data_IF_988694793688
#
_entry.id   IF_988694793688
#
_cell.length_a   1.000
_cell.length_b   1.000
_cell.length_c   1.000
_cell.angle_alpha   90.00
_cell.angle_beta   90.00
_cell.angle_gamma   90.00
#
_symmetry.space_group_name_H-M   'P 1'
#
loop_
_entity.id
_entity.type
_entity.pdbx_description
1 polymer ?
#
# COMPACT_ATOMS: atom_id res chain seq x y z
N UNK A 1 -29.80 15.76 -8.38
CA UNK A 1 -27.97 16.86 -7.33
C UNK A 1 -29.01 18.74 -7.46
N UNK A 2 -28.78 19.34 -6.76
CA UNK A 2 -29.73 20.72 -6.62
C UNK A 2 -28.20 21.21 -6.32
N UNK A 3 -27.54 22.04 -7.64
CA UNK A 3 -25.85 22.73 -7.25
C UNK A 3 -26.32 24.18 -7.29
N UNK A 4 -25.67 25.28 -6.12
CA UNK A 4 -25.76 26.52 -5.69
C UNK A 4 -24.47 26.74 -6.62
N UNK A 5 -24.91 27.60 -7.44
CA UNK A 5 -23.77 28.57 -8.54
C UNK A 5 -22.96 29.68 -7.42
N UNK A 6 -23.39 30.34 -6.68
CA UNK A 6 -22.36 30.85 -5.92
C UNK A 6 -21.80 30.29 -4.99
N UNK A 7 -22.13 29.27 -4.40
CA UNK A 7 -21.42 28.07 -3.75
C UNK A 7 -20.09 27.56 -4.52
N UNK A 8 -20.79 27.11 -5.89
CA UNK A 8 -19.82 26.86 -7.11
C UNK A 8 -18.68 27.84 -7.54
N UNK A 9 -18.78 28.98 -7.72
CA UNK A 9 -18.00 30.12 -8.01
C UNK A 9 -17.35 30.12 -6.56
N UNK A 10 -17.70 30.58 -5.44
CA UNK A 10 -16.83 30.48 -4.38
C UNK A 10 -15.68 29.70 -3.52
N UNK A 11 -16.25 28.52 -3.82
CA UNK A 11 -16.00 27.28 -3.50
C UNK A 11 -14.03 26.36 -4.45
N UNK A 12 -14.12 27.58 -6.00
CA UNK A 12 -12.99 26.99 -6.56
C UNK A 12 -11.94 26.77 -5.62
N UNK A 13 -11.04 25.70 -6.55
CA UNK A 13 -9.87 25.25 -5.83
C UNK A 13 -10.10 24.15 -5.15
N UNK A 14 -11.38 23.85 -4.19
CA UNK A 14 -11.39 23.08 -3.18
C UNK A 14 -11.97 21.78 -3.71
N UNK A 15 -12.66 22.06 -5.03
CA UNK A 15 -13.07 20.82 -5.68
C UNK A 15 -11.71 20.37 -6.41
N UNK A 16 -10.40 21.20 -6.18
CA UNK A 16 -9.05 20.43 -7.34
C UNK A 16 -8.31 19.58 -6.05
N UNK A 17 -8.87 20.52 -5.02
CA UNK A 17 -7.95 20.00 -3.65
C UNK A 17 -8.49 18.54 -3.16
N UNK A 18 -9.73 18.50 -3.02
CA UNK A 18 -10.49 16.89 -2.32
C UNK A 18 -10.47 16.26 -3.82
N UNK A 19 -10.01 16.38 -4.97
CA UNK A 19 -9.65 15.27 -6.16
C UNK A 19 -8.13 14.94 -6.37
N UNK A 20 -7.48 15.94 -5.95
CA UNK A 20 -6.10 15.46 -5.69
C UNK A 20 -6.22 14.60 -4.12
N UNK A 21 -6.48 15.06 -3.26
CA UNK A 21 -6.36 14.30 -1.29
C UNK A 21 -7.16 12.87 -2.19
N UNK A 22 -7.99 12.47 -2.92
CA UNK A 22 -8.53 11.24 -3.18
C UNK A 22 -7.44 10.39 -3.82
N UNK A 23 -6.74 11.01 -5.16
CA UNK A 23 -5.21 10.50 -5.48
C UNK A 23 -4.56 10.40 -4.36
N UNK A 24 -4.37 11.11 -3.59
CA UNK A 24 -3.62 10.67 -2.41
C UNK A 24 -3.55 9.94 -1.70
N UNK A 25 -4.75 9.47 -1.23
CA UNK A 25 -4.95 8.52 -0.47
C UNK A 25 -4.60 7.17 -1.33
N UNK A 26 -4.78 6.99 -2.53
CA UNK A 26 -4.56 5.91 -3.21
C UNK A 26 -2.97 5.74 -3.51
N UNK A 27 -2.16 6.69 -3.27
CA UNK A 27 -1.12 7.00 -4.27
C UNK A 27 -0.22 6.84 -2.49
N UNK A 28 -0.31 6.59 -1.38
CA UNK A 28 0.00 6.13 0.22
C UNK A 28 -0.14 4.83 -0.06
N UNK A 29 -1.37 4.49 -0.34
CA UNK A 29 -1.03 2.63 -0.77
C UNK A 29 -0.33 2.08 -1.30
N UNK A 30 -0.18 2.92 -2.42
CA UNK A 30 1.03 2.77 -3.52
C UNK A 30 2.77 2.66 -2.40
N UNK A 31 2.34 3.94 -1.96
CA UNK A 31 4.13 3.82 -1.55
C UNK A 31 4.19 2.92 -0.38
N UNK A 32 3.33 2.48 0.36
CA UNK A 32 3.32 1.38 0.86
C UNK A 32 3.88 0.20 0.79
N UNK A 33 2.86 -0.26 -0.56
CA UNK A 33 3.56 -1.41 -1.28
C UNK A 33 4.79 -1.89 -1.93
N UNK A 34 5.16 -0.28 -2.63
CA UNK A 34 6.39 -0.33 -3.06
C UNK A 34 7.61 0.03 -2.30
N UNK A 35 7.38 0.47 -0.59
CA UNK A 35 8.24 0.47 0.26
C UNK A 35 8.55 -1.16 0.78
N UNK A 36 7.42 -1.52 0.87
CA UNK A 36 7.79 -3.64 1.11
C UNK A 36 8.26 -3.97 -0.23
N UNK A 37 7.55 -4.08 -1.15
CA UNK A 37 8.45 -3.93 -2.47
C UNK A 37 9.83 -4.04 -2.71
N UNK A 38 10.81 -2.47 -2.18
CA UNK A 38 12.06 -2.26 -1.82
C UNK A 38 12.58 -3.51 -0.98
N UNK A 39 12.40 -3.64 -0.17
CA UNK A 39 12.59 -4.67 0.80
C UNK A 39 12.67 -6.08 0.70
N UNK A 40 11.65 -6.43 -0.08
CA UNK A 40 11.74 -7.91 -0.63
C UNK A 40 12.19 -8.02 -1.39
N UNK A 41 12.74 -7.33 -2.48
CA UNK A 41 13.82 -7.44 -3.53
C UNK A 41 15.14 -7.10 -3.40
N UNK A 42 15.58 -6.80 -2.16
CA UNK A 42 17.02 -6.86 -1.62
C UNK A 42 17.46 -7.92 -1.73
N UNK A 43 19.12 -8.12 -1.61
CA UNK A 43 19.46 -9.39 -1.45
C UNK A 43 19.36 -10.49 -0.71
N UNK A 44 19.34 -9.71 0.85
CA UNK A 44 19.14 -10.17 2.16
C UNK A 44 17.54 -11.18 2.26
N UNK A 45 16.55 -10.07 1.92
CA UNK A 45 15.46 -11.23 1.90
C UNK A 45 15.00 -11.56 0.69
N UNK A 46 15.34 -11.41 -0.39
CA UNK A 46 14.96 -11.86 -2.02
C UNK A 46 13.88 -12.69 -2.15
N UNK A 47 12.94 -12.37 -1.47
CA UNK A 47 11.79 -12.69 -1.30
C UNK A 47 10.91 -12.78 -2.92
N UNK A 48 10.97 -11.61 -3.28
CA UNK A 48 10.32 -11.26 -5.02
C UNK A 48 11.44 -10.82 -5.91
N UNK A 49 11.17 -11.31 -7.07
CA UNK A 49 11.62 -11.02 -8.02
C UNK A 49 11.04 -9.90 -9.16
N UNK A 50 11.30 -8.77 -9.61
CA UNK A 50 10.28 -8.17 -10.40
C UNK A 50 10.77 -8.36 -12.03
N UNK A 51 9.84 -8.26 -12.68
CA UNK A 51 10.08 -8.35 -14.05
C UNK A 51 10.86 -7.09 -14.77
N UNK A 52 12.05 -8.06 -15.87
CA UNK A 52 13.01 -7.42 -16.23
C UNK A 52 12.90 -6.14 -16.63
N UNK A 53 11.87 -5.90 -17.25
CA UNK A 53 11.40 -4.43 -18.16
C UNK A 53 11.37 -3.59 -17.32
N UNK A 54 11.43 -3.76 -15.54
CA UNK A 54 10.92 -2.59 -14.68
C UNK A 54 12.52 -2.79 -13.67
N UNK A 55 13.30 -3.31 -13.82
CA UNK A 55 14.88 -3.03 -13.64
C UNK A 55 15.69 -3.11 -14.50
N UNK A 56 16.54 -2.28 -13.54
CA UNK A 56 17.89 -1.83 -14.50
C UNK A 56 19.00 -2.58 -14.01
N UNK A 57 20.05 -2.30 -14.99
CA UNK A 57 21.22 -2.91 -14.12
C UNK A 57 22.59 -1.98 -14.00
N UNK A 58 23.56 -2.70 -14.13
CA UNK A 58 24.80 -1.29 -13.74
C UNK A 58 25.94 -1.41 -15.14
N UNK A 59 26.36 -0.67 -15.23
CA UNK A 59 27.43 -0.48 -16.57
C UNK A 59 28.86 -1.40 -16.09
N UNK A 60 29.15 -1.07 -14.32
CA UNK A 60 30.09 -2.01 -14.03
C UNK A 60 29.51 -2.92 -12.93
N UNK A 61 28.40 -2.95 -12.35
CA UNK A 61 28.11 -4.38 -11.92
C UNK A 61 27.56 -5.48 -12.46
N UNK A 62 27.69 -6.46 -13.05
CA UNK A 62 26.59 -6.94 -13.76
C UNK A 62 25.61 -7.97 -13.33
N UNK A 63 25.58 -8.13 -12.22
CA UNK A 63 24.77 -8.49 -10.93
C UNK A 63 23.74 -8.03 -10.09
N UNK A 64 24.55 -6.30 -10.55
CA UNK A 64 23.49 -5.41 -10.01
C UNK A 64 21.82 -5.40 -10.65
N UNK A 65 20.93 -5.16 -9.92
CA UNK A 65 19.32 -4.77 -10.75
C UNK A 65 19.02 -3.83 -9.79
N UNK A 66 18.78 -2.77 -10.31
CA UNK A 66 17.90 -1.75 -9.56
C UNK A 66 16.41 -1.72 -9.70
N UNK A 67 15.54 -1.91 -8.74
CA UNK A 67 14.13 -1.77 -8.86
C UNK A 67 13.64 -0.58 -9.02
N UNK A 68 13.77 -0.29 -10.36
CA UNK A 68 14.03 1.37 -10.42
C UNK A 68 12.32 1.58 -10.64
N UNK A 69 11.52 0.91 -11.07
CA UNK A 69 10.04 1.10 -11.22
C UNK A 69 9.40 1.08 -9.94
N UNK A 70 9.68 0.39 -8.64
CA UNK A 70 9.36 0.70 -7.31
C UNK A 70 10.01 1.93 -7.25
N UNK A 71 10.91 2.05 -7.08
CA UNK A 71 11.27 3.28 -5.94
C UNK A 71 10.37 4.70 -6.72
N UNK A 72 10.64 4.34 -7.84
CA UNK A 72 9.97 5.83 -8.90
C UNK A 72 8.40 5.76 -7.85
N UNK A 73 7.94 4.74 -7.84
CA UNK A 73 6.17 4.67 -7.48
C UNK A 73 6.24 5.08 -5.88
N UNK A 74 7.08 4.58 -5.56
CA UNK A 74 7.56 4.79 -3.82
C UNK A 74 7.85 6.72 -3.45
N UNK A 75 8.30 7.56 -4.66
CA UNK A 75 8.20 8.87 -4.69
C UNK A 75 6.82 9.45 -5.52
N UNK A 76 6.12 9.26 -6.56
CA UNK A 76 5.03 9.58 -6.38
C UNK A 76 4.09 10.31 -5.89
N UNK A 77 4.00 9.73 -4.64
CA UNK A 77 3.31 10.55 -3.55
C UNK A 77 3.75 12.01 -3.28
N UNK A 78 5.36 11.97 -3.07
CA UNK A 78 5.97 13.43 -2.84
C UNK A 78 5.52 14.38 -4.12
N UNK A 79 5.07 14.09 -5.43
CA UNK A 79 4.81 14.84 -5.96
C UNK A 79 3.42 14.88 -6.47
N UNK A 80 2.73 14.33 -5.60
CA UNK A 80 1.05 14.77 -5.38
C UNK A 80 0.75 15.60 -4.32
N UNK A 81 1.69 15.22 -2.82
CA UNK A 81 1.15 16.27 -1.76
C UNK A 81 1.55 17.14 -2.33
N UNK A 82 3.15 17.45 -3.03
CA UNK A 82 3.50 19.05 -2.81
C UNK A 82 2.27 19.69 -3.97
N UNK A 83 1.67 19.04 -5.22
CA UNK A 83 0.69 19.54 -5.61
C UNK A 83 -0.37 19.91 -4.79
N UNK A 84 -0.86 19.10 -4.04
CA UNK A 84 -1.31 19.34 -2.96
C UNK A 84 -1.75 20.48 -2.51
N UNK A 85 -0.34 20.41 -1.65
CA UNK A 85 -0.09 21.55 -1.14
C UNK A 85 0.21 23.12 -1.98
N UNK A 86 0.86 23.40 -2.50
CA UNK A 86 0.31 24.42 -3.75
C UNK A 86 -1.25 24.53 -4.53
N UNK A 87 -2.10 23.99 -4.24
CA UNK A 87 -3.57 24.07 -4.26
C UNK A 87 -3.73 24.84 -2.99
N UNK A 88 -3.59 24.18 -2.14
CA UNK A 88 -4.08 25.20 -0.38
C UNK A 88 -3.43 26.04 -0.36
N UNK A 89 -2.11 26.57 -0.83
CA UNK A 89 -1.48 28.00 -0.67
C UNK A 89 -1.99 28.58 -1.40
N UNK A 90 -3.20 28.31 -2.77
CA UNK A 90 -3.84 29.41 -3.84
C UNK A 90 -5.07 29.19 -3.17
N UNK A 91 -5.58 28.80 -2.17
CA UNK A 91 -6.89 28.76 -1.71
C UNK A 91 -6.95 29.76 -0.66
N UNK A 92 -5.92 30.28 0.39
CA UNK A 92 -5.57 31.14 1.03
C UNK A 92 -5.59 32.69 0.51
N UNK A 93 -5.65 32.66 -0.84
CA UNK A 93 -6.05 34.21 -1.32
C UNK A 93 -7.53 34.76 -0.72
N UNK A 94 -7.59 35.76 -0.99
CA UNK A 94 -9.25 36.38 -0.71
C UNK A 94 -10.17 36.22 -1.66
N UNK A 95 -11.44 35.89 -1.07
CA UNK A 95 -12.55 35.35 -1.76
C UNK A 95 -13.14 36.55 -2.59
N UNK A 96 -14.22 35.17 -4.14
CA UNK A 96 -14.26 35.62 -5.32
C UNK A 96 -13.42 35.14 -6.27
N UNK A 97 -13.81 35.36 -7.15
CA UNK A 97 -12.73 34.89 -8.51
C UNK A 97 -11.98 35.82 -8.96
N UNK A 98 -10.62 35.35 -8.71
CA UNK A 98 -9.44 36.29 -9.34
C UNK A 98 -8.72 35.65 -10.23
N UNK A 99 -7.65 35.88 -10.93
CA UNK A 99 -6.94 35.46 -11.86
C UNK A 99 -5.78 34.34 -11.39
N UNK A 100 -5.43 34.31 -10.18
CA UNK A 100 -4.88 33.24 -9.61
C UNK A 100 -4.79 31.79 -9.79
N UNK A 101 -6.27 32.08 -9.31
CA UNK A 101 -7.19 30.61 -9.45
C UNK A 101 -6.43 29.92 -10.83
N UNK A 102 -6.39 30.52 -11.72
CA UNK A 102 -5.44 29.79 -12.95
C UNK A 102 -4.77 28.54 -13.23
N UNK A 103 -3.70 28.99 -11.85
CA UNK A 103 -2.28 28.36 -11.37
C UNK A 103 -2.97 26.50 -10.60
N UNK A 104 -4.24 26.78 -10.47
CA UNK A 104 -4.55 25.70 -9.80
C UNK A 104 -4.67 24.25 -10.86
N UNK A 105 -4.31 24.95 -12.15
CA UNK A 105 -4.53 23.86 -13.38
C UNK A 105 -2.88 23.12 -13.64
N UNK A 106 -2.25 23.78 -13.34
CA UNK A 106 -0.73 23.10 -13.07
C UNK A 106 -0.97 21.74 -12.58
N UNK A 107 -1.17 22.80 -11.37
CA UNK A 107 -1.29 21.68 -9.61
C UNK A 107 -1.32 20.37 -10.16
N UNK A 108 -3.38 20.63 -10.40
CA UNK A 108 -3.87 19.38 -10.61
C UNK A 108 -3.63 18.58 -11.76
N UNK A 109 -3.11 19.35 -13.26
CA UNK A 109 -2.54 17.97 -14.07
C UNK A 109 -1.07 17.36 -13.95
N UNK A 110 -0.62 18.20 -13.08
CA UNK A 110 0.69 17.29 -12.98
C UNK A 110 0.47 16.12 -11.87
N UNK A 111 -0.32 16.61 -10.64
CA UNK A 111 -0.78 15.50 -9.54
C UNK A 111 -1.63 13.90 -10.41
N UNK A 112 -2.16 14.61 -11.72
CA UNK A 112 -3.22 13.37 -11.78
C UNK A 112 -2.57 12.98 -13.17
N UNK A 113 -1.49 13.98 -13.67
CA UNK A 113 -0.43 12.85 -14.64
C UNK A 113 0.67 12.10 -14.10
N UNK A 114 0.93 12.34 -12.65
CA UNK A 114 1.90 11.49 -12.21
C UNK A 114 1.39 10.38 -11.35
N UNK A 115 0.05 10.78 -10.48
CA UNK A 115 -0.82 9.60 -10.17
C UNK A 115 -1.32 8.32 -10.92
N UNK A 116 -1.60 8.98 -11.72
CA UNK A 116 -2.28 8.08 -13.09
C UNK A 116 -1.62 6.82 -13.81
N UNK A 117 -0.68 7.88 -13.73
CA UNK A 117 0.62 7.09 -14.84
C UNK A 117 1.39 6.19 -14.03
N UNK A 118 1.56 6.42 -12.87
CA UNK A 118 2.29 5.43 -12.02
C UNK A 118 1.27 4.13 -11.52
N UNK A 119 -0.31 4.41 -11.51
CA UNK A 119 -1.51 3.29 -11.17
C UNK A 119 -1.13 2.37 -12.53
N UNK A 120 -1.05 3.35 -13.57
CA UNK A 120 -1.01 2.16 -14.96
C UNK A 120 -0.74 1.44 -14.84
N UNK A 121 0.55 1.17 -14.22
CA UNK A 121 2.22 0.07 -14.39
C UNK A 121 1.72 -0.74 -13.24
N UNK A 122 1.06 -0.56 -12.00
CA UNK A 122 0.79 -1.65 -11.68
C UNK A 122 0.18 -2.79 -11.80
N UNK A 123 -0.68 -3.07 -12.49
CA UNK A 123 -1.03 -4.46 -13.22
C UNK A 123 -0.12 -5.68 -13.98
N UNK A 124 0.54 -4.38 -14.57
CA UNK A 124 1.68 -5.37 -15.23
C UNK A 124 3.02 -5.34 -14.33
N UNK A 125 3.47 -5.13 -13.81
CA UNK A 125 4.09 -5.27 -12.09
C UNK A 125 3.73 -6.07 -11.41
N UNK A 126 2.51 -5.56 -10.99
CA UNK A 126 1.92 -7.21 -10.22
C UNK A 126 2.25 -8.65 -11.00
N UNK A 127 1.02 -8.78 -11.77
CA UNK A 127 1.56 -9.75 -13.03
C UNK A 127 2.78 -10.49 -13.21
N UNK A 128 3.56 -9.55 -13.04
CA UNK A 128 4.83 -10.44 -13.36
C UNK A 128 5.93 -10.55 -12.43
N UNK A 129 5.75 -10.36 -11.27
CA UNK A 129 6.76 -10.63 -10.06
C UNK A 129 6.18 -12.02 -9.90
N UNK A 130 7.17 -12.65 -9.59
CA UNK A 130 7.68 -13.62 -9.26
C UNK A 130 8.29 -14.03 -7.62
N UNK A 131 7.13 -14.79 -6.85
CA UNK A 131 7.34 -15.13 -5.57
C UNK A 131 8.54 -16.03 -5.11
N UNK A 132 9.72 -16.05 -4.71
CA UNK A 132 9.97 -17.30 -4.51
C UNK A 132 9.92 -17.37 -2.67
N UNK A 133 9.19 -18.40 -3.33
CA UNK A 133 8.32 -19.80 -2.12
C UNK A 133 9.13 -20.13 -0.90
N UNK A 134 10.29 -20.72 -1.59
CA UNK A 134 11.21 -21.60 -0.52
C UNK A 134 12.16 -20.26 0.17
N UNK A 135 12.25 -19.07 0.18
CA UNK A 135 12.97 -18.21 0.40
C UNK A 135 12.04 -17.63 2.00
N UNK A 136 10.71 -17.38 1.43
CA UNK A 136 9.40 -17.37 2.08
C UNK A 136 9.47 -18.04 3.68
N UNK A 137 9.17 -19.15 2.89
CA UNK A 137 9.35 -20.50 4.00
C UNK A 137 10.53 -20.68 4.72
N UNK A 138 11.95 -20.42 4.42
CA UNK A 138 12.53 -20.04 4.89
C UNK A 138 12.83 -18.87 5.90
N UNK A 139 12.35 -17.71 6.07
CA UNK A 139 12.18 -16.97 6.92
C UNK A 139 11.05 -17.17 7.91
N UNK A 140 10.44 -18.20 7.88
CA UNK A 140 9.73 -18.34 9.30
C UNK A 140 10.80 -18.73 10.67
N UNK A 141 10.04 -17.96 11.74
CA UNK A 141 11.32 -18.00 12.79
C UNK A 141 10.48 -18.68 13.82
N UNK A 142 10.66 -19.47 14.91
CA UNK A 142 10.09 -20.08 15.98
C UNK A 142 9.32 -19.10 16.75
N UNK A 143 9.95 -17.85 16.62
CA UNK A 143 9.01 -16.52 17.45
C UNK A 143 7.93 -16.35 16.60
N UNK A 144 7.67 -16.55 15.52
CA UNK A 144 6.51 -15.89 15.28
C UNK A 144 5.10 -16.97 15.28
N UNK A 145 5.19 -17.88 16.02
CA UNK A 145 4.46 -18.99 16.43
C UNK A 145 4.09 -18.72 17.91
N UNK A 146 4.84 -17.85 18.86
CA UNK A 146 4.81 -17.34 20.22
C UNK A 146 3.21 -17.10 20.88
N UNK A 147 2.90 -15.92 19.76
CA UNK A 147 1.25 -15.45 19.66
C UNK A 147 0.53 -16.89 19.49
N UNK A 148 0.35 -17.75 18.93
CA UNK A 148 -0.76 -18.99 18.56
C UNK A 148 -0.62 -19.76 19.82
N UNK A 149 0.51 -20.14 20.63
CA UNK A 149 0.85 -20.59 21.40
C UNK A 149 -0.02 -19.73 22.64
N UNK A 150 0.38 -18.69 22.90
CA UNK A 150 -0.69 -17.73 24.22
C UNK A 150 -2.50 -17.69 23.58
N UNK A 151 -2.40 -18.04 22.67
CA UNK A 151 -3.85 -18.06 22.45
C UNK A 151 -4.71 -19.71 22.18
N UNK A 152 -3.73 -20.34 21.95
CA UNK A 152 -4.18 -21.58 22.65
C UNK A 152 -4.25 -22.16 23.66
N UNK A 153 -3.43 -21.48 24.54
CA UNK A 153 -3.56 -21.37 25.97
C UNK A 153 -4.88 -20.89 27.09
N UNK A 154 -4.87 -19.25 26.35
CA UNK A 154 -6.01 -18.66 26.76
C UNK A 154 -7.39 -19.73 26.52
N UNK A 155 -7.57 -19.83 25.07
CA UNK A 155 -8.70 -20.95 24.56
C UNK A 155 -8.79 -22.14 25.51
N UNK A 156 -7.52 -22.81 26.02
CA UNK A 156 -8.03 -23.66 26.82
C UNK A 156 -7.97 -23.25 28.18
N UNK A 157 -8.51 -21.82 28.68
CA UNK A 157 -8.85 -21.60 29.78
C UNK A 157 -7.88 -20.35 31.11
N UNK A 158 -6.75 -20.42 30.20
CA UNK A 158 -5.85 -19.76 31.06
C UNK A 158 -6.20 -18.44 30.66
N UNK A 159 -6.03 -17.10 31.78
CA UNK A 159 -6.00 -15.93 31.57
C UNK A 159 -4.83 -15.62 30.89
N UNK A 160 -5.14 -14.57 29.74
CA UNK A 160 -4.65 -14.14 28.70
C UNK A 160 -2.84 -13.91 28.86
N UNK A 161 -3.08 -13.13 30.33
CA UNK A 161 -1.62 -12.81 30.65
C UNK A 161 -0.61 -13.26 31.12
N UNK A 162 -1.11 -14.64 31.93
CA UNK A 162 -0.79 -15.87 32.41
C UNK A 162 -0.32 -16.88 30.86
N UNK A 163 -0.82 -17.12 30.02
CA UNK A 163 -0.80 -18.10 28.90
C UNK A 163 0.02 -17.08 27.87
N UNK A 164 0.26 -15.89 28.04
CA UNK A 164 1.27 -15.25 27.27
C UNK A 164 2.65 -15.25 28.15
N UNK A 165 2.68 -14.91 29.29
CA UNK A 165 4.09 -15.53 30.31
C UNK A 165 4.36 -16.63 30.06
N UNK A 166 3.69 -17.58 30.31
CA UNK A 166 3.50 -19.20 29.68
C UNK A 166 4.82 -19.14 28.05
N UNK A 167 3.80 -19.18 27.14
CA UNK A 167 4.04 -18.91 25.67
C UNK A 167 5.52 -18.30 25.41
N UNK A 168 5.53 -17.18 26.29
CA UNK A 168 7.24 -16.85 25.88
C UNK A 168 8.50 -17.38 26.94
N UNK A 169 7.67 -18.40 28.14
CA UNK A 169 8.98 -19.48 28.31
C UNK A 169 9.04 -20.77 28.15
N UNK A 170 8.35 -20.98 27.60
CA UNK A 170 8.12 -22.35 27.04
C UNK A 170 9.02 -22.42 25.25
N UNK A 171 9.51 -23.85 24.95
CA UNK A 171 9.86 -23.74 23.88
C UNK A 171 9.40 -23.24 23.04
N UNK A 172 9.42 -22.55 21.79
CA UNK A 172 8.24 -22.67 21.00
C UNK A 172 8.72 -23.75 19.62
N UNK A 173 7.72 -23.89 19.32
CA UNK A 173 7.24 -25.19 17.97
C UNK A 173 8.30 -24.63 17.16
N UNK A 174 9.50 -25.77 16.20
CA UNK A 174 10.43 -25.76 15.25
C UNK A 174 10.03 -24.77 14.44
N UNK A 175 10.68 -24.08 13.65
CA UNK A 175 10.79 -23.34 12.25
C UNK A 175 9.90 -24.21 11.34
N UNK A 176 9.08 -24.49 10.56
CA UNK A 176 8.04 -25.57 9.72
C UNK A 176 7.21 -26.33 10.69
N UNK A 177 7.11 -26.31 11.61
CA UNK A 177 5.74 -26.54 12.39
C UNK A 177 4.50 -25.62 11.73
N UNK A 178 3.51 -26.36 10.59
CA UNK A 178 2.35 -26.40 9.96
C UNK A 178 2.21 -24.82 9.90
N UNK A 179 3.01 -23.60 8.94
CA UNK A 179 2.78 -22.65 8.87
C UNK A 179 1.59 -21.92 8.56
N UNK A 180 1.25 -23.09 7.50
CA UNK A 180 -0.14 -23.01 6.66
C UNK A 180 -1.48 -23.12 7.85
N UNK A 181 -1.38 -23.76 8.80
CA UNK A 181 -2.06 -24.15 10.02
C UNK A 181 -2.63 -22.99 10.86
N UNK A 182 -1.14 -22.30 10.85
CA UNK A 182 -1.00 -20.96 11.78
C UNK A 182 -1.88 -19.78 10.98
N UNK A 183 -1.51 -19.85 9.66
CA UNK A 183 -2.26 -18.42 8.62
C UNK A 183 -3.89 -19.19 8.97
N UNK A 184 -4.48 -20.26 8.96
CA UNK A 184 -5.78 -20.78 8.66
C UNK A 184 -6.45 -20.00 9.94
N UNK A 185 -5.66 -20.11 10.93
CA UNK A 185 -6.07 -19.98 12.34
C UNK A 185 -6.41 -18.44 12.76
N UNK A 186 -5.92 -17.80 11.65
CA UNK A 186 -6.22 -16.54 11.61
C UNK A 186 -7.66 -15.91 10.83
N UNK A 187 -8.74 -16.21 11.38
CA UNK A 187 -10.07 -16.46 10.55
C UNK A 187 -10.69 -14.88 10.99
N UNK A 188 -9.85 -13.53 11.64
CA UNK A 188 -10.50 -12.66 11.97
C UNK A 188 -10.55 -11.56 10.82
N UNK A 189 -11.65 -11.14 10.07
CA UNK A 189 -12.15 -9.93 8.95
C UNK A 189 -11.01 -9.75 8.82
N UNK A 190 -10.19 -9.33 7.64
CA UNK A 190 -9.14 -8.82 7.36
C UNK A 190 -7.59 -9.42 7.87
N UNK A 191 -8.04 -10.43 8.22
CA UNK A 191 -6.67 -11.27 8.92
C UNK A 191 -6.10 -12.34 7.74
N UNK A 192 -4.74 -13.27 8.38
CA UNK A 192 -4.04 -13.90 7.35
C UNK A 192 -4.72 -14.85 6.43
N UNK A 193 -5.72 -15.40 7.02
CA UNK A 193 -6.76 -16.49 6.60
C UNK A 193 -8.05 -16.27 6.23
N UNK A 194 -8.67 -14.63 6.80
CA UNK A 194 -9.90 -14.26 6.25
C UNK A 194 -9.46 -12.74 5.61
N UNK A 195 -8.66 -12.36 4.50
CA UNK A 195 -8.02 -11.57 3.91
C UNK A 195 -9.40 -10.42 3.04
N UNK A 196 -10.83 -10.95 3.51
CA UNK A 196 -11.88 -10.32 2.72
C UNK A 196 -12.23 -10.12 1.28
N UNK A 197 -11.47 -10.79 0.43
CA UNK A 197 -11.39 -10.39 -1.03
C UNK A 197 -12.38 -10.69 -1.75
N UNK A 198 -13.11 -11.45 -0.95
CA UNK A 198 -14.76 -11.81 -2.03
C UNK A 198 -15.51 -10.25 -1.44
N UNK A 199 -15.61 -9.53 -0.61
CA UNK A 199 -16.34 -8.34 0.03
C UNK A 199 -15.89 -7.52 -1.18
N UNK A 200 -14.18 -7.32 -1.73
CA UNK A 200 -13.95 -5.96 -1.74
C UNK A 200 -13.85 -6.46 -3.56
N UNK A 201 -13.72 -7.91 -4.06
CA UNK A 201 -14.40 -8.10 -5.35
C UNK A 201 -15.75 -7.23 -5.74
N UNK A 202 -16.66 -7.79 -4.65
CA UNK A 202 -18.31 -7.47 -5.01
C UNK A 202 -18.35 -5.62 -5.04
N UNK A 203 -17.58 -4.95 -3.69
CA UNK A 203 -17.41 -3.54 -3.64
C UNK A 203 -16.71 -3.06 -5.51
N UNK A 204 -15.71 -3.35 -5.90
CA UNK A 204 -15.46 -3.34 -7.25
C UNK A 204 -16.11 -3.20 -8.24
N UNK A 205 -16.81 -4.43 -8.18
CA UNK A 205 -17.96 -5.09 -9.30
C UNK A 205 -19.23 -3.59 -9.19
N UNK A 206 -19.64 -3.65 -8.19
CA UNK A 206 -20.59 -2.46 -8.01
C UNK A 206 -20.24 -0.92 -8.38
N UNK A 207 -19.21 -0.85 -8.19
CA UNK A 207 -18.22 0.95 -8.55
C UNK A 207 -18.54 0.58 -10.04
N UNK A 208 -17.93 -0.73 -11.09
CA UNK A 208 -17.95 -0.50 -12.28
C UNK A 208 -19.12 -0.39 -12.99
N UNK A 209 -20.00 -1.01 -12.33
CA UNK A 209 -21.57 -1.19 -13.00
C UNK A 209 -22.29 -0.08 -12.91
N UNK A 210 -21.79 1.26 -12.06
CA UNK A 210 -22.55 2.11 -11.59
C UNK A 210 -21.80 3.49 -12.62
N UNK A 211 -20.84 3.32 -13.29
CA UNK A 211 -20.53 4.42 -14.10
C UNK A 211 -20.48 4.22 -15.71
#
# INVERSE_FOLDING_TARGET
MQVSPIYAQLSRGKFEIAAVDALGAAALDLRRLAWDLSLFTTAEFGFVSLPAQYTTGSSIMPNKRNPDLVELLRATYASIAASRTELEQLLSLPSGYHRDLQFTKGALFHAFGRGLGAMALLPNLLRGMEWKTDRLASAFDDGMYATDKAVELAVAGLPFREAYKQAAAEPLPKAGADAQASLDARVSPGGAGDMGLAMLKSRLQGIAGSS
#
